data_IF_017148680332
#
_entry.id   IF_017148680332
#
_cell.length_a   1.000
_cell.length_b   1.000
_cell.length_c   1.000
_cell.angle_alpha   90.00
_cell.angle_beta   90.00
_cell.angle_gamma   90.00
#
_symmetry.space_group_name_H-M   'P 1'
#
loop_
_entity.id
_entity.type
_entity.pdbx_description
1 polymer ?
#
# COMPACT_ATOMS: atom_id res chain seq x y z
N UNK A 1 -8.57 25.19 -11.12
CA UNK A 1 -8.13 25.01 -10.03
C UNK A 1 -7.14 24.09 -9.66
N UNK A 2 -8.16 22.84 -9.15
CA UNK A 2 -7.28 21.57 -8.49
C UNK A 2 -7.08 21.01 -9.65
N UNK A 3 -7.97 20.49 -11.31
CA UNK A 3 -7.35 19.95 -12.07
C UNK A 3 -5.81 20.66 -12.47
N UNK A 4 -5.93 21.64 -12.83
CA UNK A 4 -4.31 22.48 -13.38
C UNK A 4 -3.28 22.30 -12.70
N UNK A 5 -3.81 22.44 -11.03
CA UNK A 5 -2.22 21.65 -10.06
C UNK A 5 -1.89 19.92 -10.28
N UNK A 6 -3.26 19.11 -10.35
CA UNK A 6 -2.99 17.41 -10.70
C UNK A 6 -2.59 17.63 -12.20
N UNK A 7 -2.63 18.22 -13.30
CA UNK A 7 -1.74 18.01 -14.47
C UNK A 7 -0.92 18.64 -14.81
N UNK A 8 -0.20 19.55 -13.88
CA UNK A 8 1.07 20.43 -13.61
C UNK A 8 1.86 19.10 -12.61
N UNK A 9 1.38 18.49 -11.59
CA UNK A 9 1.99 17.16 -11.01
C UNK A 9 2.29 16.17 -11.53
N UNK A 10 1.33 15.53 -12.45
CA UNK A 10 1.20 14.76 -13.39
C UNK A 10 2.66 15.07 -14.60
N UNK A 11 3.11 15.75 -15.14
CA UNK A 11 3.47 16.68 -15.95
C UNK A 11 4.76 16.22 -15.59
N UNK A 12 4.87 17.21 -14.18
CA UNK A 12 6.28 17.79 -13.49
C UNK A 12 6.93 16.05 -13.35
N UNK A 13 6.16 14.75 -13.02
CA UNK A 13 6.39 13.29 -12.80
C UNK A 13 6.73 12.77 -14.18
N UNK A 14 6.24 13.08 -15.73
CA UNK A 14 6.90 12.96 -16.58
C UNK A 14 7.96 13.38 -17.46
N UNK A 15 8.21 14.77 -16.96
CA UNK A 15 9.79 14.95 -17.17
C UNK A 15 10.38 14.87 -16.29
N UNK A 16 10.23 14.31 -15.27
CA UNK A 16 11.58 13.17 -13.85
C UNK A 16 11.41 11.84 -14.55
N UNK A 17 10.47 11.24 -15.73
CA UNK A 17 10.80 10.27 -15.99
C UNK A 17 11.74 9.86 -17.68
N UNK A 18 11.82 11.20 -18.19
CA UNK A 18 12.82 11.48 -19.51
C UNK A 18 14.08 11.93 -19.48
N UNK A 19 14.61 10.29 -19.50
CA UNK A 19 16.25 10.24 -19.98
C UNK A 19 16.37 10.11 -20.83
N UNK A 20 16.46 11.86 -21.68
CA UNK A 20 16.77 11.94 -23.01
C UNK A 20 18.56 12.03 -23.28
N UNK A 21 19.23 10.91 -23.52
CA UNK A 21 20.67 10.75 -24.25
C UNK A 21 20.54 11.09 -25.83
N UNK A 22 20.24 12.12 -26.04
CA UNK A 22 20.71 12.08 -27.87
C UNK A 22 21.96 12.24 -27.90
N UNK A 23 22.42 10.78 -27.99
CA UNK A 23 24.31 10.98 -28.57
C UNK A 23 24.02 11.33 -30.23
N UNK A 24 23.10 11.44 -30.72
CA UNK A 24 22.73 11.55 -32.26
C UNK A 24 23.01 13.39 -32.54
N UNK A 25 23.43 14.06 -32.21
CA UNK A 25 23.16 15.33 -32.60
C UNK A 25 22.89 15.46 -33.93
N UNK A 26 22.01 16.19 -34.30
CA UNK A 26 21.39 16.67 -36.18
C UNK A 26 22.75 16.79 -36.96
N UNK A 27 22.78 16.82 -38.30
CA UNK A 27 23.78 16.08 -38.84
C UNK A 27 24.18 18.07 -38.56
N UNK A 28 25.17 18.34 -38.08
CA UNK A 28 25.39 19.92 -37.89
C UNK A 28 25.57 19.98 -36.30
N UNK A 29 25.18 19.41 -35.31
CA UNK A 29 25.08 19.93 -34.38
C UNK A 29 26.77 19.42 -33.62
N UNK A 30 27.34 20.63 -33.22
CA UNK A 30 29.06 20.39 -32.68
C UNK A 30 28.54 19.29 -31.45
N UNK A 31 29.96 18.58 -31.94
CA UNK A 31 30.16 17.21 -30.72
C UNK A 31 30.16 18.08 -29.44
N UNK A 32 29.85 17.26 -28.49
CA UNK A 32 29.01 17.55 -27.27
C UNK A 32 30.60 17.59 -26.41
N UNK A 33 31.15 19.01 -26.09
CA UNK A 33 32.22 18.99 -26.18
C UNK A 33 32.50 18.73 -24.40
N UNK A 34 31.12 18.63 -23.58
CA UNK A 34 31.26 17.97 -22.02
C UNK A 34 31.79 16.93 -21.41
N UNK A 35 32.44 17.11 -20.57
CA UNK A 35 33.29 15.91 -20.02
C UNK A 35 32.42 14.81 -19.87
N UNK A 36 32.59 13.78 -20.03
CA UNK A 36 31.70 12.42 -20.52
C UNK A 36 31.39 12.39 -18.90
N UNK A 37 29.68 11.56 -18.20
CA UNK A 37 29.24 12.15 -16.93
C UNK A 37 30.42 10.76 -16.06
N UNK A 38 30.85 11.32 -15.23
CA UNK A 38 31.86 10.36 -14.08
C UNK A 38 31.19 9.89 -12.80
N UNK A 39 29.63 10.38 -12.63
CA UNK A 39 29.33 9.69 -10.75
C UNK A 39 27.40 9.79 -11.39
N UNK A 40 27.33 8.66 -11.02
CA UNK A 40 25.79 7.82 -10.54
C UNK A 40 25.61 8.34 -9.67
N UNK A 41 24.34 9.00 -9.65
CA UNK A 41 23.97 9.33 -7.73
C UNK A 41 22.60 8.68 -7.95
N UNK A 42 22.65 8.11 -6.94
CA UNK A 42 21.62 7.27 -6.35
C UNK A 42 20.90 7.39 -5.12
N UNK A 43 19.67 7.80 -4.93
CA UNK A 43 19.48 8.34 -3.62
C UNK A 43 19.57 7.39 -2.21
N UNK A 44 20.18 7.70 -1.28
CA UNK A 44 20.12 7.12 0.10
C UNK A 44 18.93 6.69 0.17
N UNK A 45 18.62 5.13 0.63
CA UNK A 45 17.74 5.10 1.37
C UNK A 45 17.45 5.16 3.01
N UNK A 46 16.61 5.74 3.73
CA UNK A 46 16.54 5.75 5.48
C UNK A 46 15.59 4.85 5.59
N UNK A 47 16.00 3.61 6.40
CA UNK A 47 14.76 2.37 6.88
C UNK A 47 14.10 3.37 8.22
N UNK A 48 15.03 4.36 8.67
CA UNK A 48 14.02 4.64 9.99
C UNK A 48 13.70 6.01 10.08
N UNK A 49 13.35 6.40 8.45
CA UNK A 49 12.42 7.47 8.07
C UNK A 49 11.48 7.55 9.29
N UNK A 50 10.51 8.75 9.25
CA UNK A 50 9.49 8.88 10.28
C UNK A 50 7.75 8.43 9.29
N UNK A 51 8.18 8.46 7.51
CA UNK A 51 7.26 7.84 6.76
C UNK A 51 7.13 6.49 7.24
N UNK A 52 7.96 5.77 7.47
CA UNK A 52 7.96 4.39 8.10
C UNK A 52 7.71 3.83 9.07
N UNK A 53 7.48 5.09 10.09
CA UNK A 53 6.71 4.08 11.04
C UNK A 53 5.46 4.34 11.24
N UNK A 54 4.35 3.40 12.03
CA UNK A 54 3.35 3.30 12.44
C UNK A 54 3.15 3.34 13.79
N UNK A 55 2.37 4.28 14.34
CA UNK A 55 2.01 5.13 15.58
C UNK A 55 3.61 5.09 16.02
N UNK A 56 4.00 4.33 17.39
CA UNK A 56 5.45 4.38 17.87
C UNK A 56 6.57 3.36 17.95
N UNK A 57 6.69 2.72 16.41
CA UNK A 57 7.19 2.02 15.72
C UNK A 57 7.37 1.85 14.72
N UNK A 58 8.63 1.14 14.16
CA UNK A 58 8.68 0.71 13.15
C UNK A 58 7.56 -0.10 12.15
N UNK A 59 7.15 0.54 11.01
CA UNK A 59 6.10 -0.44 10.16
C UNK A 59 5.80 -1.75 10.26
N UNK A 60 7.27 -1.89 10.34
CA UNK A 60 7.14 -3.95 9.67
C UNK A 60 6.72 -4.30 11.34
N UNK A 61 6.83 -3.79 12.38
CA UNK A 61 6.81 -3.96 13.54
C UNK A 61 5.56 -4.21 14.13
N UNK A 62 4.58 -3.07 13.87
CA UNK A 62 3.19 -2.26 13.69
C UNK A 62 2.78 -3.77 13.43
N UNK A 63 3.15 -3.89 11.79
CA UNK A 63 2.36 -5.17 11.05
C UNK A 63 2.45 -6.18 11.40
N UNK A 64 3.60 -6.58 12.18
CA UNK A 64 3.68 -8.09 12.85
C UNK A 64 2.90 -8.04 14.12
N UNK A 65 2.92 -7.03 14.60
CA UNK A 65 2.08 -6.98 15.91
C UNK A 65 0.19 -7.55 15.67
N UNK A 66 -0.07 -6.20 14.50
CA UNK A 66 -1.38 -6.42 13.93
C UNK A 66 -1.25 -7.71 13.35
N UNK A 67 -0.59 -8.60 12.55
CA UNK A 67 -0.83 -9.98 12.06
C UNK A 67 -1.35 -10.74 13.59
N UNK A 68 -0.57 -10.52 14.20
CA UNK A 68 -0.41 -11.31 15.64
C UNK A 68 -1.17 -11.15 16.53
N UNK A 69 -2.15 -10.28 16.59
CA UNK A 69 -3.60 -10.03 17.42
C UNK A 69 -4.40 -10.50 16.15
N UNK A 70 -4.90 -10.32 15.05
CA UNK A 70 -5.78 -10.70 14.14
C UNK A 70 -5.75 -11.89 13.74
N UNK A 71 -4.56 -12.73 14.06
CA UNK A 71 -4.71 -14.19 13.67
C UNK A 71 -5.07 -14.65 15.25
N UNK A 72 -4.66 -14.16 16.70
CA UNK A 72 -5.65 -14.62 17.45
C UNK A 72 -7.07 -14.39 18.08
N UNK A 73 -7.52 -13.10 17.28
CA UNK A 73 -8.89 -12.43 17.04
C UNK A 73 -9.67 -13.63 16.15
N UNK A 74 -8.94 -14.32 15.27
CA UNK A 74 -9.99 -15.52 14.54
C UNK A 74 -9.84 -16.81 15.22
N UNK A 75 -8.88 -16.79 15.75
CA UNK A 75 -8.55 -18.10 16.13
C UNK A 75 -10.21 -17.98 17.85
N UNK A 76 -9.89 -17.07 18.19
CA UNK A 76 -10.52 -17.30 19.44
C UNK A 76 -12.21 -16.76 19.05
N UNK A 77 -12.66 -15.84 18.07
CA UNK A 77 -14.23 -16.02 17.38
C UNK A 77 -14.35 -16.87 16.67
N UNK A 78 -13.19 -18.10 16.22
CA UNK A 78 -13.87 -19.58 15.91
C UNK A 78 -14.16 -20.61 17.32
N UNK A 79 -13.26 -20.68 18.05
CA UNK A 79 -13.64 -21.22 19.55
C UNK A 79 -14.89 -20.78 19.82
N UNK A 80 -14.76 -19.54 20.84
CA UNK A 80 -15.97 -19.07 21.16
C UNK A 80 -17.30 -18.98 20.66
N UNK A 81 -17.17 -19.00 18.91
CA UNK A 81 -18.30 -19.64 18.30
C UNK A 81 -18.72 -20.91 18.19
N UNK A 82 -18.19 -21.79 18.59
CA UNK A 82 -18.24 -23.45 18.81
C UNK A 82 -18.18 -23.87 19.99
N UNK A 83 -18.31 -22.62 20.91
CA UNK A 83 -19.01 -23.55 22.55
C UNK A 83 -20.42 -22.37 22.47
N UNK A 84 -20.67 -21.12 21.91
CA UNK A 84 -21.82 -20.25 22.11
C UNK A 84 -23.06 -21.10 21.41
N UNK A 85 -22.79 -21.29 20.37
CA UNK A 85 -23.76 -21.50 19.22
C UNK A 85 -24.38 -23.42 19.86
N UNK A 86 -25.98 -22.73 20.06
CA UNK A 86 -26.75 -23.71 20.89
C UNK A 86 -27.07 -24.64 19.32
N UNK A 87 -26.05 -25.73 19.20
CA UNK A 87 -26.42 -27.10 18.26
C UNK A 87 -27.18 -27.97 18.32
N UNK A 88 -27.73 -28.07 19.93
CA UNK A 88 -29.11 -29.08 20.02
C UNK A 88 -30.17 -28.09 19.63
N UNK A 89 -30.48 -26.86 19.25
CA UNK A 89 -31.88 -25.87 19.19
C UNK A 89 -32.21 -26.36 18.14
N UNK A 90 -31.44 -26.42 16.99
CA UNK A 90 -32.14 -27.30 15.71
C UNK A 90 -33.00 -28.39 15.37
N UNK A 91 -34.22 -28.00 15.47
CA UNK A 91 -34.82 -29.19 15.48
C UNK A 91 -34.83 -30.42 14.48
N UNK A 92 -33.77 -30.20 13.57
CA UNK A 92 -33.79 -30.65 12.35
C UNK A 92 -32.08 -31.73 12.45
N UNK A 93 -31.22 -31.47 13.52
CA UNK A 93 -30.18 -32.06 13.78
C UNK A 93 -29.11 -30.99 13.42
N UNK A 94 -27.51 -31.41 13.08
CA UNK A 94 -26.39 -30.72 13.25
C UNK A 94 -26.53 -29.59 12.43
N UNK A 95 -26.43 -28.65 12.12
CA UNK A 95 -26.25 -27.62 11.49
C UNK A 95 -24.85 -27.37 10.54
N UNK A 96 -24.85 -28.58 9.47
CA UNK A 96 -23.62 -28.83 8.46
C UNK A 96 -23.10 -27.34 8.06
N UNK A 97 -24.10 -26.37 7.59
CA UNK A 97 -23.85 -25.08 7.04
C UNK A 97 -23.20 -23.85 7.69
N UNK A 98 -23.99 -24.19 8.91
CA UNK A 98 -22.85 -22.98 10.05
C UNK A 98 -21.56 -23.50 10.24
N UNK A 99 -20.84 -24.97 10.37
CA UNK A 99 -20.12 -25.57 10.50
C UNK A 99 -18.96 -24.98 9.32
N UNK A 100 -19.62 -25.77 8.56
CA UNK A 100 -18.40 -25.15 7.37
C UNK A 100 -18.34 -23.30 6.79
N UNK A 101 -19.46 -22.75 7.13
CA UNK A 101 -19.22 -21.25 7.39
C UNK A 101 -17.88 -20.84 8.24
N UNK A 102 -18.01 -21.89 9.71
CA UNK A 102 -16.80 -21.14 10.45
C UNK A 102 -15.65 -21.65 10.16
N UNK A 103 -15.69 -22.48 9.68
CA UNK A 103 -14.65 -23.25 9.17
C UNK A 103 -13.74 -22.40 8.27
N UNK A 104 -14.62 -21.91 7.15
CA UNK A 104 -13.73 -20.84 6.17
C UNK A 104 -13.52 -20.02 6.07
N UNK A 105 -14.48 -19.42 7.71
CA UNK A 105 -14.11 -18.22 8.26
C UNK A 105 -12.47 -18.42 8.93
N UNK A 106 -12.25 -19.32 9.86
CA UNK A 106 -11.08 -19.57 10.47
C UNK A 106 -9.83 -19.91 9.44
N UNK A 107 -10.43 -20.77 7.92
CA UNK A 107 -9.31 -20.73 7.43
C UNK A 107 -8.93 -19.17 6.49
N UNK A 108 -9.78 -18.46 6.30
CA UNK A 108 -9.39 -17.62 4.95
C UNK A 108 -9.42 -16.41 6.27
N UNK A 109 -9.45 -16.23 7.58
CA UNK A 109 -8.98 -15.47 8.30
C UNK A 109 -7.16 -15.55 9.24
N UNK A 110 -7.21 -16.87 9.07
CA UNK A 110 -5.61 -17.60 9.01
C UNK A 110 -4.93 -17.08 8.38
N UNK A 111 -4.89 -17.33 7.03
CA UNK A 111 -4.63 -17.29 5.79
C UNK A 111 -4.22 -15.96 5.77
N UNK A 112 -5.19 -15.04 5.90
CA UNK A 112 -4.87 -13.64 5.52
C UNK A 112 -3.47 -13.01 6.41
N UNK A 113 -3.75 -13.52 7.69
CA UNK A 113 -2.87 -12.54 8.46
C UNK A 113 -1.28 -13.58 8.52
N UNK A 114 -1.59 -14.69 8.21
CA UNK A 114 -0.46 -15.89 7.24
C UNK A 114 0.50 -15.00 6.35
N UNK A 115 -0.04 -14.77 5.54
CA UNK A 115 0.34 -14.06 4.71
C UNK A 115 1.33 -12.74 4.57
N UNK A 116 0.69 -11.49 6.06
CA UNK A 116 1.36 -10.55 6.48
C UNK A 116 2.73 -11.34 7.08
N UNK A 117 2.51 -12.23 7.89
CA UNK A 117 3.84 -12.51 8.63
C UNK A 117 4.93 -13.11 7.18
N UNK A 118 4.21 -13.77 6.22
CA UNK A 118 5.06 -14.36 5.01
C UNK A 118 5.81 -13.10 4.53
N UNK A 119 5.06 -11.92 4.24
CA UNK A 119 5.37 -10.58 3.55
C UNK A 119 6.90 -10.13 4.33
N UNK A 120 6.23 -10.04 5.71
CA UNK A 120 7.68 -9.36 6.68
C UNK A 120 8.85 -10.52 6.61
N UNK A 121 8.60 -11.69 6.37
CA UNK A 121 9.64 -12.71 6.55
C UNK A 121 10.60 -12.98 5.07
N UNK A 122 9.76 -12.44 3.85
CA UNK A 122 10.25 -12.67 2.78
C UNK A 122 10.55 -10.64 2.33
N UNK A 123 10.32 -10.19 2.85
CA UNK A 123 10.77 -8.60 2.56
C UNK A 123 9.80 -8.29 1.11
N UNK A 124 8.42 -8.61 1.04
CA UNK A 124 7.60 -8.46 -0.33
C UNK A 124 6.55 -8.11 0.05
N UNK A 125 6.00 -6.62 -0.52
CA UNK A 125 5.01 -6.07 -0.14
C UNK A 125 3.85 -6.46 -1.53
N UNK A 126 4.09 -7.83 -1.69
CA UNK A 126 2.94 -8.13 -3.28
C UNK A 126 2.24 -9.38 -1.67
N UNK A 127 2.42 -9.81 -1.02
CA UNK A 127 1.92 -10.92 -0.07
C UNK A 127 1.27 -9.93 1.32
N UNK A 128 1.01 -8.54 1.40
CA UNK A 128 0.41 -7.82 2.04
C UNK A 128 -0.79 -7.37 1.39
N UNK A 129 -0.87 -7.76 -0.04
CA UNK A 129 -2.64 -7.24 -1.15
C UNK A 129 -3.52 -7.52 -0.70
N UNK A 130 -3.57 -9.12 -0.41
CA UNK A 130 -4.68 -9.66 0.05
C UNK A 130 -5.20 -9.32 1.86
N UNK A 131 -4.53 -9.39 2.51
CA UNK A 131 -4.96 -8.12 4.16
C UNK A 131 -5.62 -6.70 3.58
N UNK A 132 -4.66 -6.39 3.17
CA UNK A 132 -5.28 -4.89 2.76
C UNK A 132 -6.93 -5.27 1.91
N UNK A 133 -7.21 -5.62 1.42
CA UNK A 133 -8.07 -6.02 0.34
C UNK A 133 -9.29 -6.25 1.29
N UNK A 134 -9.07 -7.75 2.05
CA UNK A 134 -10.18 -8.07 2.93
C UNK A 134 -10.37 -7.24 4.42
N UNK A 135 -9.43 -6.59 4.60
CA UNK A 135 -9.95 -5.30 5.95
C UNK A 135 -10.76 -3.79 5.03
N UNK A 136 -10.32 -3.79 4.16
CA UNK A 136 -11.09 -2.62 3.25
C UNK A 136 -12.41 -2.99 2.83
N UNK A 137 -12.47 -3.86 2.66
CA UNK A 137 -14.19 -4.47 2.67
C UNK A 137 -14.87 -5.23 3.80
N UNK A 138 -14.17 -5.37 4.87
CA UNK A 138 -14.72 -5.60 6.34
C UNK A 138 -15.11 -4.64 6.69
N UNK A 139 -14.27 -3.28 6.91
CA UNK A 139 -14.60 -2.33 7.12
C UNK A 139 -15.79 -1.75 6.57
N UNK A 140 -15.72 -1.33 5.23
CA UNK A 140 -16.75 -0.52 4.05
C UNK A 140 -18.44 -1.49 4.64
N UNK A 141 -17.95 -2.82 4.36
CA UNK A 141 -19.71 -3.70 4.64
C UNK A 141 -19.87 -3.17 6.29
N UNK A 142 -19.06 -3.57 7.40
CA UNK A 142 -19.65 -3.27 8.51
C UNK A 142 -19.96 -1.82 8.59
N UNK A 143 -19.37 -0.82 8.21
CA UNK A 143 -19.60 0.82 8.43
C UNK A 143 -21.13 1.20 7.45
N UNK A 144 -21.66 0.10 6.47
CA UNK A 144 -23.02 0.09 5.66
C UNK A 144 -23.93 -0.75 7.00
N UNK A 145 -23.70 -1.94 6.79
CA UNK A 145 -24.36 -2.25 8.54
C UNK A 145 -24.71 -1.46 9.43
N UNK A 146 -23.45 -0.87 10.18
CA UNK A 146 -24.20 -0.01 11.28
C UNK A 146 -25.10 1.45 10.74
N UNK A 147 -24.88 1.72 9.86
CA UNK A 147 -25.71 3.17 8.91
C UNK A 147 -26.70 2.35 8.86
N UNK A 148 -26.84 1.16 8.42
CA UNK A 148 -28.73 0.66 8.20
C UNK A 148 -29.18 0.09 9.80
N UNK A 149 -28.15 -0.23 10.63
CA UNK A 149 -28.57 -0.86 11.43
C UNK A 149 -29.06 0.66 12.50
N UNK A 150 -28.14 1.88 12.60
CA UNK A 150 -28.64 2.54 13.60
C UNK A 150 -29.76 3.68 13.03
N UNK A 151 -29.72 3.20 11.60
CA UNK A 151 -31.04 4.14 11.00
C UNK A 151 -32.69 3.57 11.38
N UNK A 152 -31.98 2.00 11.29
CA UNK A 152 -33.30 1.22 11.67
C UNK A 152 -34.15 1.15 12.94
N UNK A 153 -32.46 1.12 13.77
CA UNK A 153 -33.20 2.19 15.61
C UNK A 153 -34.00 3.30 15.68
N UNK A 154 -33.35 4.89 15.18
CA UNK A 154 -33.87 5.94 14.97
C UNK A 154 -35.20 6.04 14.65
N UNK A 155 -35.33 4.94 13.38
CA UNK A 155 -36.98 5.00 13.06
C UNK A 155 -37.63 3.88 14.08
N UNK A 156 -37.21 2.65 14.38
CA UNK A 156 -38.41 2.72 15.53
C UNK A 156 -38.69 3.07 16.58
N UNK A 157 -39.44 3.60 16.70
CA UNK A 157 -39.99 4.33 18.00
C UNK A 157 -39.44 3.71 19.54
N UNK A 158 -39.06 2.35 19.15
CA UNK A 158 -38.99 1.29 20.60
C UNK A 158 -37.95 2.01 21.51
N UNK A 159 -36.87 2.69 21.05
CA UNK A 159 -36.19 3.32 22.29
C UNK A 159 -36.41 3.94 23.13
N UNK A 160 -38.22 5.36 22.70
CA UNK A 160 -38.66 6.20 23.25
C UNK A 160 -39.72 5.47 24.18
N UNK A 161 -40.16 3.96 24.52
CA UNK A 161 -41.47 3.68 24.46
C UNK A 161 -41.51 2.70 24.80
N UNK A 162 -40.39 2.33 24.71
CA UNK A 162 -40.38 0.59 25.91
C UNK A 162 -39.63 0.52 27.35
N UNK A 163 -40.09 0.23 27.93
CA UNK A 163 -39.60 -0.07 29.64
C UNK A 163 -38.16 -0.07 29.80
N UNK A 164 -37.57 0.29 30.35
CA UNK A 164 -36.15 0.03 30.46
C UNK A 164 -35.80 -1.44 30.89
N UNK A 165 -35.95 -2.23 29.81
CA UNK A 165 -35.81 -3.76 30.14
C UNK A 165 -33.70 -3.76 30.46
N UNK A 166 -33.56 -4.00 31.73
CA UNK A 166 -32.42 -4.05 32.24
C UNK A 166 -31.13 -4.92 31.63
N UNK A 167 -31.96 -6.16 30.61
CA UNK A 167 -30.98 -6.97 29.35
C UNK A 167 -30.77 -6.44 28.61
N UNK A 168 -31.58 -5.15 27.80
CA UNK A 168 -31.28 -4.64 26.67
C UNK A 168 -29.77 -4.25 26.11
N UNK A 169 -29.23 -4.15 25.37
CA UNK A 169 -28.16 -3.49 25.47
C UNK A 169 -28.40 -2.29 24.81
N UNK A 170 -28.19 -1.02 25.05
CA UNK A 170 -28.71 0.22 24.19
C UNK A 170 -27.57 0.83 23.06
N UNK A 171 -28.28 1.32 22.55
CA UNK A 171 -27.77 1.43 21.40
C UNK A 171 -26.29 2.35 21.24
N UNK A 172 -26.37 3.14 22.64
CA UNK A 172 -25.18 3.78 23.08
C UNK A 172 -24.08 2.57 23.48
N UNK A 173 -24.14 1.35 23.97
CA UNK A 173 -23.47 0.58 23.90
C UNK A 173 -23.02 -0.02 22.60
N UNK A 174 -23.87 -0.66 21.87
CA UNK A 174 -23.58 -1.47 20.56
C UNK A 174 -22.35 -0.23 19.91
N UNK A 175 -23.17 0.78 19.90
CA UNK A 175 -22.46 2.00 19.07
C UNK A 175 -20.72 1.53 19.27
N UNK A 176 -20.38 1.88 20.91
CA UNK A 176 -19.27 1.80 21.16
C UNK A 176 -18.13 0.47 20.85
N UNK A 177 -19.20 -0.38 21.33
CA UNK A 177 -18.82 -1.86 20.53
C UNK A 177 -18.35 -1.86 19.54
N UNK A 178 -19.06 -1.19 18.52
CA UNK A 178 -18.61 -1.20 16.84
C UNK A 178 -17.66 -0.62 16.62
N UNK A 179 -17.34 0.86 16.96
CA UNK A 179 -16.68 1.73 16.79
C UNK A 179 -15.40 1.73 16.99
N UNK A 180 -15.08 0.80 17.99
CA UNK A 180 -14.11 -0.02 18.55
C UNK A 180 -13.61 -1.13 17.99
N UNK A 181 -14.62 -2.30 17.65
CA UNK A 181 -13.60 -3.29 16.34
C UNK A 181 -13.47 -2.55 15.45
N UNK A 182 -14.39 -1.90 14.63
CA UNK A 182 -14.00 -0.97 13.28
C UNK A 182 -12.41 0.00 13.57
N UNK A 183 -12.04 0.59 14.70
CA UNK A 183 -11.16 0.99 15.27
C UNK A 183 -10.09 0.49 15.30
N UNK A 184 -10.19 -1.12 15.87
CA UNK A 184 -9.13 -1.86 15.77
C UNK A 184 -8.94 -2.06 14.72
N UNK A 185 -9.56 -2.54 13.43
CA UNK A 185 -9.61 -3.08 12.31
C UNK A 185 -8.64 -2.14 11.39
N UNK A 186 -9.06 -0.88 11.58
CA UNK A 186 -8.27 0.33 10.82
C UNK A 186 -7.12 0.46 11.27
N UNK A 187 -6.43 0.37 12.87
CA UNK A 187 -5.74 0.80 12.95
C UNK A 187 -4.60 -0.75 12.41
N UNK A 188 -4.99 -1.68 12.56
CA UNK A 188 -4.59 -2.72 11.56
C UNK A 188 -3.92 -2.90 10.10
N UNK A 189 -4.95 -2.24 9.39
CA UNK A 189 -5.32 -2.25 8.14
C UNK A 189 -3.93 -0.31 7.47
N UNK A 190 -3.68 0.43 8.85
CA UNK A 190 -2.76 1.20 8.44
C UNK A 190 -1.38 0.56 9.16
N UNK A 191 -1.47 -0.14 9.95
CA UNK A 191 0.29 -0.80 10.32
C UNK A 191 0.40 -1.45 9.08
N UNK A 192 -0.48 -2.20 7.98
CA UNK A 192 -0.13 -3.31 7.19
C UNK A 192 0.27 -2.64 5.61
N UNK A 193 -0.63 -1.38 5.86
CA UNK A 193 -0.72 -0.35 4.31
C UNK A 193 0.77 0.50 4.96
N UNK A 194 1.03 0.88 5.95
CA UNK A 194 2.82 1.52 6.31
C UNK A 194 3.61 0.44 5.76
N UNK A 195 3.67 -1.21 6.54
CA UNK A 195 4.62 -1.38 5.92
C UNK A 195 4.45 -2.25 4.13
N UNK A 196 3.96 -2.20 3.53
CA UNK A 196 3.99 -2.36 1.95
C UNK A 196 4.55 -1.57 1.43
N UNK A 197 3.90 -0.20 1.89
CA UNK A 197 4.80 0.99 1.15
C UNK A 197 6.30 1.21 1.48
N UNK A 198 6.62 0.48 2.52
CA UNK A 198 7.96 0.72 3.43
C UNK A 198 8.92 -0.14 2.42
N UNK A 199 8.12 -1.97 1.91
CA UNK A 199 8.51 -2.76 1.51
C UNK A 199 9.10 -2.14 -0.26
N UNK A 200 8.03 -1.44 -0.35
CA UNK A 200 8.01 -1.12 -1.92
C UNK A 200 8.82 -0.08 -2.15
N UNK A 201 8.73 0.90 -1.55
CA UNK A 201 10.48 2.05 -1.32
C UNK A 201 11.37 1.42 -1.20
N UNK A 202 11.61 0.52 -0.45
CA UNK A 202 12.89 -0.46 -0.04
C UNK A 202 13.10 -1.38 -1.94
N UNK A 203 12.43 -2.12 -2.26
CA UNK A 203 12.22 -2.67 -3.71
C UNK A 203 12.74 -1.68 -4.83
N UNK A 204 11.95 -0.58 -5.03
CA UNK A 204 12.76 -0.14 -5.73
C UNK A 204 14.09 0.71 -5.79
N UNK A 205 14.49 1.69 -4.73
CA UNK A 205 15.68 1.81 -4.39
C UNK A 205 17.01 0.25 -4.89
N UNK A 206 16.49 -0.65 -4.38
CA UNK A 206 17.40 -2.20 -4.94
C UNK A 206 17.50 -2.22 -5.84
N UNK A 207 16.45 -1.62 -7.18
CA UNK A 207 16.28 -1.68 -8.81
C UNK A 207 17.46 -0.76 -8.88
N UNK A 208 16.78 0.64 -8.32
CA UNK A 208 18.11 1.75 -8.30
C UNK A 208 19.14 1.81 -8.77
N UNK A 209 19.80 1.19 -7.38
CA UNK A 209 21.23 0.34 -6.99
C UNK A 209 21.64 -0.64 -8.02
N UNK A 210 20.60 -1.80 -8.43
CA UNK A 210 20.96 -2.56 -9.03
C UNK A 210 21.72 -1.88 -10.41
N UNK A 211 20.81 -0.78 -11.13
CA UNK A 211 20.82 -0.02 -12.52
C UNK A 211 22.19 0.77 -12.25
N UNK A 212 22.56 0.84 -11.54
CA UNK A 212 23.78 1.90 -10.53
C UNK A 212 25.05 1.32 -10.82
N UNK A 213 24.83 0.20 -10.66
CA UNK A 213 25.58 -0.98 -10.53
C UNK A 213 25.96 -1.67 -11.74
N UNK A 214 25.32 -1.79 -12.50
CA UNK A 214 25.21 -2.52 -13.92
C UNK A 214 25.93 -1.11 -14.97
N UNK A 215 25.60 -0.11 -14.91
CA UNK A 215 25.53 1.01 -15.78
C UNK A 215 27.54 1.45 -15.18
N UNK A 216 27.79 0.94 -13.81
CA UNK A 216 29.51 1.15 -13.24
C UNK A 216 30.31 -0.10 -14.15
N UNK A 217 29.75 -1.45 -14.08
CA UNK A 217 29.92 -2.29 -15.09
C UNK A 217 30.25 -2.38 -16.48
N UNK A 218 29.98 -1.18 -17.10
CA UNK A 218 29.87 -1.08 -18.27
C UNK A 218 30.42 0.39 -19.01
N UNK A 219 30.71 0.90 -17.50
CA UNK A 219 31.44 2.21 -17.28
C UNK A 219 32.54 2.31 -16.47
N UNK A 220 34.04 1.90 -16.18
CA UNK A 220 34.76 0.98 -14.91
C UNK A 220 35.11 2.82 -14.74
N UNK A 221 34.67 3.86 -15.32
CA UNK A 221 35.11 4.84 -14.68
C UNK A 221 34.37 5.82 -14.11
N UNK A 222 33.11 5.05 -14.13
CA UNK A 222 31.98 6.18 -13.00
C UNK A 222 32.13 5.57 -11.97
N UNK A 223 31.74 6.33 -11.13
CA UNK A 223 31.65 6.63 -9.36
C UNK A 223 30.22 6.13 -9.19
N UNK A 224 29.47 5.34 -8.16
CA UNK A 224 28.28 5.80 -7.35
C UNK A 224 28.46 6.66 -6.35
N UNK A 225 27.48 7.90 -6.10
CA UNK A 225 27.70 8.42 -4.90
C UNK A 225 26.11 8.81 -4.54
N UNK A 226 25.96 7.92 -3.29
CA UNK A 226 25.03 8.09 -2.61
C UNK A 226 24.63 9.27 -1.48
N UNK A 227 23.65 10.22 -2.69
CA UNK A 227 22.93 11.48 -2.14
C UNK A 227 21.56 11.51 -1.33
N UNK A 228 21.67 11.69 0.11
CA UNK A 228 20.58 12.48 0.74
C UNK A 228 19.96 13.36 0.19
N UNK A 229 18.82 13.45 0.62
CA UNK A 229 17.18 14.61 0.45
C UNK A 229 18.31 15.95 0.83
N UNK A 230 19.52 16.06 1.65
CA UNK A 230 19.58 17.15 2.43
C UNK A 230 20.98 17.76 1.77
N UNK A 231 21.60 16.70 0.63
CA UNK A 231 22.61 16.93 -0.21
C UNK A 231 21.93 17.85 -1.52
N UNK A 232 22.29 19.27 -1.02
CA UNK A 232 21.84 19.89 -2.63
C UNK A 232 23.08 19.50 -3.41
N UNK A 233 22.86 18.48 -4.23
CA UNK A 233 23.27 18.26 -5.53
C UNK A 233 23.13 19.69 -6.39
N UNK A 234 24.58 20.56 -6.30
CA UNK A 234 24.13 21.84 -7.24
C UNK A 234 23.59 21.51 -8.35
N UNK A 235 22.79 21.91 -8.62
CA UNK A 235 22.16 21.85 -10.29
C UNK A 235 23.38 22.02 -11.44
N UNK A 236 23.70 20.89 -12.21
CA UNK A 236 24.68 20.96 -12.89
C UNK A 236 25.07 22.73 -13.36
N UNK A 237 25.30 23.38 -12.69
CA UNK A 237 25.57 24.99 -13.42
C UNK A 237 25.22 25.36 -14.54
N UNK A 238 24.44 26.14 -14.34
CA UNK A 238 24.14 26.97 -15.78
C UNK A 238 24.83 26.93 -17.20
N UNK A 239 24.46 26.12 -17.90
CA UNK A 239 24.17 26.33 -18.94
C UNK A 239 23.50 26.96 -19.79
N UNK A 240 23.41 28.32 -20.07
CA UNK A 240 22.33 29.53 -20.40
C UNK A 240 21.62 27.87 -21.94
N UNK A 241 20.87 28.08 -22.22
CA UNK A 241 19.97 27.71 -23.43
C UNK A 241 18.81 25.85 -22.63
N UNK A 242 17.80 26.76 -21.94
CA UNK A 242 16.72 25.68 -22.09
C UNK A 242 16.44 25.29 -23.68
N UNK A 243 17.34 24.02 -24.24
CA UNK A 243 16.86 23.64 -25.65
C UNK A 243 15.48 22.49 -25.03
N UNK A 244 14.28 22.83 -25.19
CA UNK A 244 13.42 22.02 -25.13
C UNK A 244 13.38 21.45 -26.60
N UNK A 245 13.67 20.03 -26.09
CA UNK A 245 13.48 18.83 -27.74
C UNK A 245 12.48 18.95 -28.07
N UNK A 246 12.52 19.04 -29.72
CA UNK A 246 11.38 19.25 -30.89
C UNK A 246 10.68 17.86 -30.09
N UNK A 247 8.75 17.91 -30.16
CA UNK A 247 7.87 16.70 -29.97
C UNK A 247 8.53 15.92 -31.24
N UNK A 248 8.60 13.97 -30.26
CA UNK A 248 9.41 13.20 -31.19
C UNK A 248 8.63 13.43 -32.44
N UNK A 249 8.87 13.41 -33.06
CA UNK A 249 8.46 13.18 -35.04
C UNK A 249 8.17 11.41 -35.22
N UNK A 250 7.13 11.06 -35.57
CA UNK A 250 6.63 9.87 -35.77
C UNK A 250 7.39 9.26 -36.75
N UNK A 251 8.30 8.93 -37.22
CA UNK A 251 9.09 8.34 -38.23
C UNK A 251 8.03 6.95 -38.41
N UNK A 252 7.44 7.10 -39.15
CA UNK A 252 6.53 6.31 -39.77
C UNK A 252 7.62 5.29 -40.41
N UNK A 253 8.14 4.56 -40.36
CA UNK A 253 8.96 3.88 -41.24
C UNK A 253 8.24 2.71 -42.31
N UNK A 254 8.48 3.92 -43.51
CA UNK A 254 7.55 3.01 -44.48
C UNK A 254 8.01 1.58 -45.04
N UNK A 255 7.82 0.55 -44.63
CA UNK A 255 8.14 -0.97 -45.07
C UNK A 255 8.31 -0.82 -46.11
N UNK A 256 9.23 -0.60 -47.26
CA UNK A 256 9.69 -1.04 -48.29
C UNK A 256 10.74 -1.62 -48.47
N UNK A 257 10.52 -2.64 -49.03
CA UNK A 257 11.97 -3.97 -49.11
C UNK A 257 11.90 -4.90 -48.09
N UNK A 258 11.20 -6.25 -48.24
CA UNK A 258 11.55 -7.38 -48.46
C UNK A 258 11.46 -8.13 -49.39
N UNK A 259 12.52 -8.51 -50.08
CA UNK A 259 12.79 -8.85 -51.48
C UNK A 259 12.24 -10.56 -51.30
#
# INVERSE_FOLDING_TARGET
MVVDRLLNYLKRRSENSQVTYSRFGLPGDEVDERAPPTEIHVAHFDDDAPEYRAFFTHSTRAAAISAGFGLSCTIFSFVMFLFEFRWDDHGRGFDVGTIVGSILLLVIGTLVHWQVLLGIKRENAVYMIPAIMVYFFMIVIELIIYVLAANHLVNSTAMFTAPNDKSTPTFLTLSVFYLTVVGCQTAMLLSITKARNYYEAKEIHKKEVQVAEHGKRQNPEMQIVYVKKEDQVAPMSDCEGVVTSPPPRVILAANDNIA
#
